data_IF_845370149082
#
_entry.id   IF_845370149082
#
_cell.length_a   1.000
_cell.length_b   1.000
_cell.length_c   1.000
_cell.angle_alpha   90.00
_cell.angle_beta   90.00
_cell.angle_gamma   90.00
#
_symmetry.space_group_name_H-M   'P 1'
#
loop_
_entity.id
_entity.type
_entity.pdbx_description
1 polymer ?
#
# COMPACT_ATOMS: atom_id res chain seq x y z
N UNK A 1 1.30 18.68 12.94
CA UNK A 1 0.85 19.20 12.01
C UNK A 1 0.26 17.67 11.23
N UNK A 2 -1.51 17.79 10.63
CA UNK A 2 -2.69 16.51 10.53
C UNK A 2 -1.59 16.07 9.28
N UNK A 3 -1.21 14.63 9.42
CA UNK A 3 -0.61 14.31 8.18
C UNK A 3 -1.83 13.82 7.40
N UNK A 4 -1.61 14.34 5.36
CA UNK A 4 -2.66 13.84 4.52
C UNK A 4 -2.33 12.67 4.17
N UNK A 5 -1.17 11.51 4.39
CA UNK A 5 -1.30 10.65 4.27
C UNK A 5 -0.95 10.11 5.38
N UNK A 6 -1.48 8.18 5.68
CA UNK A 6 -0.72 7.44 6.58
C UNK A 6 -0.33 6.43 5.81
N UNK A 7 0.58 6.72 5.65
CA UNK A 7 1.56 5.20 4.86
C UNK A 7 1.56 3.78 5.92
N UNK A 8 1.12 2.82 5.36
CA UNK A 8 1.41 1.82 6.61
C UNK A 8 1.85 0.58 5.79
N UNK A 9 2.84 0.07 6.69
CA UNK A 9 3.71 -0.92 6.33
C UNK A 9 3.63 -2.34 6.63
N UNK A 10 3.44 -3.30 6.76
CA UNK A 10 4.42 -4.85 7.58
C UNK A 10 5.54 -5.49 7.59
N UNK A 11 6.18 -5.36 8.42
CA UNK A 11 7.32 -5.63 8.50
C UNK A 11 7.81 -6.97 8.96
N UNK A 12 7.92 -8.05 8.22
CA UNK A 12 8.25 -9.35 9.26
C UNK A 12 9.60 -9.61 8.67
N UNK A 13 10.74 -9.53 9.48
CA UNK A 13 11.97 -10.14 9.05
C UNK A 13 12.58 -9.70 8.13
N UNK A 14 12.36 -8.76 7.45
CA UNK A 14 12.86 -7.90 6.76
C UNK A 14 13.21 -6.15 7.14
N UNK A 15 14.07 -6.12 7.95
CA UNK A 15 14.91 -4.99 8.36
C UNK A 15 15.06 -3.65 7.37
N UNK A 16 15.89 -4.45 6.53
CA UNK A 16 17.19 -3.58 5.55
C UNK A 16 15.68 -2.66 4.33
N UNK A 17 14.70 -3.80 4.55
CA UNK A 17 14.03 -3.76 3.03
C UNK A 17 13.04 -2.72 3.47
N UNK A 18 12.48 -2.60 4.72
CA UNK A 18 11.54 -1.37 5.54
C UNK A 18 12.60 -0.30 5.40
N UNK A 19 13.45 -0.17 5.79
CA UNK A 19 14.09 0.72 6.27
C UNK A 19 14.84 1.34 4.59
N UNK A 20 14.56 0.40 3.52
CA UNK A 20 14.97 1.14 2.19
C UNK A 20 13.52 2.26 1.72
N UNK A 21 12.65 1.32 1.81
CA UNK A 21 11.54 1.47 1.14
C UNK A 21 10.47 3.14 2.56
N UNK A 22 11.36 3.22 3.77
CA UNK A 22 10.89 4.22 4.71
C UNK A 22 12.28 5.46 4.12
N UNK A 23 13.48 5.34 3.23
CA UNK A 23 14.27 6.13 3.11
C UNK A 23 13.99 7.04 1.63
N UNK A 24 13.54 6.24 1.04
CA UNK A 24 12.71 6.47 -0.41
C UNK A 24 11.73 7.55 -0.50
N UNK A 25 10.69 6.80 0.83
CA UNK A 25 9.40 8.18 0.80
C UNK A 25 10.20 9.30 1.70
N UNK A 26 11.22 9.29 2.55
CA UNK A 26 11.53 10.72 3.02
C UNK A 26 12.60 11.34 1.97
N UNK A 27 13.38 10.69 1.00
CA UNK A 27 14.22 11.27 0.16
C UNK A 27 13.68 11.56 -1.42
N UNK A 28 12.30 11.25 -1.23
CA UNK A 28 11.16 11.66 -2.58
C UNK A 28 9.77 11.99 -2.32
N UNK A 29 9.19 11.80 -0.98
CA UNK A 29 7.74 12.55 -0.66
C UNK A 29 7.59 14.09 -0.36
N UNK A 30 7.20 14.51 -1.11
CA UNK A 30 6.91 16.38 -0.46
C UNK A 30 5.78 15.85 0.11
N UNK A 31 4.39 15.78 -0.03
CA UNK A 31 3.36 15.29 0.83
C UNK A 31 3.29 15.34 2.20
N UNK A 32 2.90 15.81 2.92
CA UNK A 32 2.97 15.49 4.49
C UNK A 32 2.77 14.25 4.77
N UNK A 33 3.32 13.28 5.24
CA UNK A 33 3.14 11.83 5.41
C UNK A 33 3.45 11.57 7.18
N UNK A 34 2.90 10.36 7.78
CA UNK A 34 3.47 9.52 8.29
C UNK A 34 3.64 8.34 8.10
N UNK A 35 4.08 7.62 8.90
CA UNK A 35 5.07 6.19 8.48
C UNK A 35 4.66 5.66 9.43
N UNK A 36 3.67 4.57 9.37
CA UNK A 36 3.41 3.57 10.45
C UNK A 36 4.07 2.10 9.75
N UNK A 37 4.63 1.14 10.71
CA UNK A 37 5.38 0.79 10.46
C UNK A 37 4.89 -0.76 11.91
N UNK A 38 4.38 -1.62 11.07
CA UNK A 38 3.94 -2.85 11.88
C UNK A 38 4.83 -4.03 11.86
N UNK A 39 5.90 -4.23 12.98
CA UNK A 39 6.61 -5.54 12.77
C UNK A 39 6.02 -6.20 13.44
N UNK A 40 5.39 -7.24 12.72
CA UNK A 40 4.55 -8.32 12.30
C UNK A 40 4.61 -9.77 13.33
N UNK A 41 5.76 -9.35 14.32
CA UNK A 41 6.18 -10.69 15.19
C UNK A 41 7.44 -11.16 14.51
N UNK A 42 8.31 -10.13 14.03
CA UNK A 42 9.88 -10.62 14.41
C UNK A 42 10.90 -11.35 14.85
N UNK A 43 11.48 -12.12 14.46
CA UNK A 43 11.88 -12.61 15.28
C UNK A 43 13.38 -11.78 16.67
N UNK A 44 13.86 -10.58 15.94
CA UNK A 44 14.27 -8.98 16.80
C UNK A 44 13.40 -8.64 16.92
N UNK A 45 13.30 -7.41 17.65
CA UNK A 45 12.51 -6.44 17.67
C UNK A 45 12.79 -4.85 16.71
N UNK A 46 12.29 -5.73 15.65
CA UNK A 46 12.77 -4.35 14.16
C UNK A 46 11.64 -3.14 14.34
N UNK A 47 10.91 -3.32 15.32
CA UNK A 47 9.71 -2.43 15.23
C UNK A 47 11.11 -1.13 15.71
N UNK A 48 11.70 -1.61 17.16
CA UNK A 48 12.25 -0.75 17.75
C UNK A 48 13.77 -0.14 17.08
N UNK A 49 14.36 -1.45 16.27
CA UNK A 49 15.40 -0.90 15.56
C UNK A 49 14.87 0.22 14.43
N UNK A 50 13.99 0.04 13.68
CA UNK A 50 13.41 1.42 12.78
C UNK A 50 12.99 2.38 13.74
N UNK A 51 12.37 2.20 14.75
CA UNK A 51 12.31 4.07 15.37
C UNK A 51 13.72 4.42 15.80
N UNK A 52 14.44 3.86 16.03
CA UNK A 52 15.58 4.76 16.28
C UNK A 52 16.41 4.76 14.91
N UNK A 53 16.38 4.16 13.68
CA UNK A 53 17.12 4.79 12.56
C UNK A 53 16.19 5.48 12.16
N UNK A 54 15.28 5.77 12.04
CA UNK A 54 14.08 6.42 11.77
C UNK A 54 12.96 7.37 12.15
N UNK A 55 13.66 8.73 13.13
CA UNK A 55 12.99 9.68 14.28
C UNK A 55 11.97 9.97 13.86
N UNK A 56 10.44 9.84 14.40
CA UNK A 56 9.00 10.09 13.59
C UNK A 56 8.26 8.79 13.09
N UNK A 57 8.66 8.08 12.86
CA UNK A 57 7.82 6.99 12.44
C UNK A 57 7.01 6.51 13.82
N UNK A 58 5.66 5.76 13.70
CA UNK A 58 4.82 5.27 14.05
C UNK A 58 5.50 4.18 14.16
N UNK A 59 6.18 3.12 15.42
CA UNK A 59 6.68 1.97 14.97
C UNK A 59 5.79 1.11 15.99
N UNK A 60 4.87 0.00 15.56
CA UNK A 60 3.87 -0.87 16.44
C UNK A 60 4.36 -2.48 16.26
N UNK A 61 4.72 -2.82 17.26
CA UNK A 61 5.44 -4.52 17.70
C UNK A 61 3.64 -5.49 17.73
N UNK A 62 3.80 -6.45 17.16
CA UNK A 62 3.15 -7.66 17.42
C UNK A 62 3.83 -8.57 17.70
N UNK A 63 3.37 -9.60 18.98
CA UNK A 63 3.93 -10.74 19.46
C UNK A 63 3.83 -11.65 18.50
N UNK A 64 2.82 -11.60 17.77
CA UNK A 64 2.69 -12.75 16.69
C UNK A 64 3.02 -12.42 15.26
N UNK A 65 3.44 -13.34 14.01
CA UNK A 65 2.46 -12.90 13.12
C UNK A 65 0.82 -13.11 13.29
N UNK A 66 0.47 -12.14 12.80
CA UNK A 66 -0.92 -12.08 12.25
C UNK A 66 -1.53 -12.14 10.85
N UNK A 67 -0.43 -12.25 10.08
CA UNK A 67 -0.48 -12.52 8.13
C UNK A 67 -0.73 -10.48 7.66
N UNK A 68 -0.96 -10.11 7.02
CA UNK A 68 -0.87 -9.32 5.85
C UNK A 68 -2.35 -8.77 6.50
N UNK A 69 -3.06 -9.20 6.60
CA UNK A 69 -4.43 -8.27 6.76
C UNK A 69 -4.54 -7.75 8.13
N UNK A 70 -3.98 -8.29 9.07
CA UNK A 70 -3.97 -8.79 10.53
C UNK A 70 -2.46 -7.68 10.90
N UNK A 71 -1.97 -7.58 10.38
CA UNK A 71 -0.57 -6.77 10.06
C UNK A 71 -1.45 -5.29 10.24
N UNK A 72 -1.67 -5.09 8.51
CA UNK A 72 -2.28 -3.76 8.23
C UNK A 72 -3.12 -2.95 9.13
N UNK A 73 -4.12 -4.20 9.89
CA UNK A 73 -5.41 -3.94 10.66
C UNK A 73 -4.90 -3.01 11.90
N UNK A 74 -3.78 -3.28 12.73
CA UNK A 74 -2.76 -2.74 13.76
C UNK A 74 -2.44 -1.77 12.87
N UNK A 75 -1.61 -1.11 11.96
CA UNK A 75 -1.51 0.02 11.36
C UNK A 75 -2.78 1.21 11.01
N UNK A 76 -3.82 0.62 10.13
CA UNK A 76 -5.47 1.15 10.11
C UNK A 76 -5.63 1.77 11.17
N UNK A 77 -5.23 1.18 13.02
CA UNK A 77 -6.16 2.07 13.99
C UNK A 77 -5.18 3.12 14.39
N UNK A 78 -4.13 2.93 13.81
CA UNK A 78 -3.00 4.31 14.47
C UNK A 78 -3.12 5.27 13.36
N UNK A 79 -3.52 5.28 12.40
CA UNK A 79 -3.34 6.27 11.06
C UNK A 79 -4.70 7.16 11.18
N UNK A 80 -3.82 8.27 11.01
CA UNK A 80 -4.56 9.59 11.58
C UNK A 80 -4.50 10.69 10.32
N UNK A 81 -3.53 10.04 8.77
CA UNK A 81 -3.91 10.78 7.68
C UNK A 81 -5.25 10.77 6.80
N UNK A 82 -5.61 11.83 5.90
CA UNK A 82 -7.27 12.05 5.49
C UNK A 82 -7.12 10.45 4.37
N UNK A 83 -5.95 10.29 3.82
CA UNK A 83 -5.31 8.77 2.96
C UNK A 83 -4.54 7.84 3.75
N UNK A 84 -4.91 6.78 3.12
CA UNK A 84 -4.28 5.67 3.99
C UNK A 84 -3.82 4.71 2.85
N UNK A 85 -1.97 4.91 2.34
CA UNK A 85 -1.50 4.11 1.51
C UNK A 85 -1.17 2.75 2.64
N UNK A 86 -1.50 1.78 1.86
CA UNK A 86 -1.14 0.44 1.99
C UNK A 86 -0.13 0.12 1.07
N UNK A 87 1.51 0.23 1.66
CA UNK A 87 2.80 -0.03 0.88
C UNK A 87 3.57 -1.69 1.69
N UNK A 88 3.83 -2.56 0.21
CA UNK A 88 4.73 -3.40 0.98
C UNK A 88 5.79 -2.53 1.23
N UNK A 89 6.82 -3.74 2.49
CA UNK A 89 8.05 -2.86 2.34
C UNK A 89 8.78 -3.30 1.91
N UNK A 90 9.03 -4.26 0.57
CA UNK A 90 9.77 -4.63 -0.39
C UNK A 90 9.91 -3.16 -1.28
N UNK A 91 9.20 -2.83 -0.88
CA UNK A 91 8.24 -1.19 -2.64
C UNK A 91 9.38 -0.16 -2.66
N UNK A 92 10.25 0.86 -3.30
CA UNK A 92 10.50 1.58 -3.15
C UNK A 92 9.75 3.08 -3.77
N UNK A 93 9.62 4.18 -3.45
CA UNK A 93 9.56 5.36 -4.36
C UNK A 93 10.09 6.30 -4.74
N UNK A 94 10.09 6.38 -6.36
CA UNK A 94 11.32 7.06 -7.28
C UNK A 94 11.08 7.96 -7.63
N UNK A 95 9.94 8.99 -7.79
CA UNK A 95 9.45 10.44 -7.35
C UNK A 95 8.31 10.68 -6.39
N UNK A 96 8.40 12.24 -6.74
CA UNK A 96 6.93 12.74 -5.85
C UNK A 96 5.42 12.55 -6.48
N UNK A 97 4.95 11.40 -6.62
CA UNK A 97 3.91 11.12 -7.23
C UNK A 97 2.74 10.63 -6.37
N UNK A 98 3.00 10.39 -5.44
CA UNK A 98 1.97 9.97 -4.55
C UNK A 98 0.88 11.25 -3.95
N UNK A 99 1.29 12.73 -4.56
CA UNK A 99 0.03 13.82 -4.26
C UNK A 99 -0.87 13.36 -5.99
N UNK A 100 -0.64 12.85 -7.20
CA UNK A 100 -1.29 12.45 -7.80
C UNK A 100 -2.37 11.35 -7.83
N UNK A 101 -2.69 10.29 -6.61
CA UNK A 101 -2.88 9.40 -5.95
C UNK A 101 -4.04 10.59 -5.01
N UNK A 102 -3.48 11.25 -4.71
CA UNK A 102 -4.51 12.10 -3.51
C UNK A 102 -5.64 13.19 -4.39
N UNK A 103 -4.68 13.22 -5.59
CA UNK A 103 -5.75 14.64 -6.50
C UNK A 103 -6.66 13.69 -7.25
N UNK A 104 -6.34 12.19 -7.41
CA UNK A 104 -7.29 11.17 -8.60
C UNK A 104 -8.45 10.93 -7.37
N UNK A 105 -8.24 10.84 -6.08
CA UNK A 105 -9.25 10.65 -5.10
C UNK A 105 -9.83 11.65 -5.06
N UNK A 106 -9.43 13.13 -5.27
CA UNK A 106 -10.07 14.10 -4.60
C UNK A 106 -10.94 14.63 -5.97
N UNK A 107 -10.62 14.22 -7.03
CA UNK A 107 -11.81 14.95 -8.46
C UNK A 107 -12.49 13.82 -8.68
N UNK A 108 -12.55 12.75 -7.84
CA UNK A 108 -13.32 11.31 -8.47
C UNK A 108 -14.10 10.71 -7.28
N UNK A 109 -15.21 11.93 -6.82
CA UNK A 109 -15.28 11.40 -5.39
C UNK A 109 -16.52 10.21 -5.58
N UNK A 110 -16.35 9.14 -5.93
CA UNK A 110 -16.99 7.91 -6.30
C UNK A 110 -15.84 6.88 -5.88
N UNK A 111 -14.93 7.13 -6.16
CA UNK A 111 -14.20 6.64 -6.03
C UNK A 111 -12.96 6.55 -4.69
N UNK A 112 -12.93 5.16 -4.48
CA UNK A 112 -13.05 4.97 -2.66
C UNK A 112 -11.02 4.24 -2.38
N UNK A 113 -10.68 4.38 -3.86
CA UNK A 113 -9.35 3.67 -3.56
C UNK A 113 -8.65 3.64 -5.08
N UNK A 114 -7.44 3.69 -5.55
CA UNK A 114 -6.25 4.32 -6.40
C UNK A 114 -5.42 3.32 -6.30
N UNK A 115 -4.83 2.86 -7.14
CA UNK A 115 -3.17 2.35 -7.27
C UNK A 115 -2.55 3.03 -8.65
N UNK A 116 -1.13 2.78 -7.70
CA UNK A 116 -0.13 3.37 -8.83
C UNK A 116 0.05 2.24 -9.73
N UNK A 117 0.43 2.60 -11.10
CA UNK A 117 1.45 2.02 -11.86
C UNK A 117 2.80 1.86 -11.35
N UNK A 118 2.85 0.18 -11.57
CA UNK A 118 4.18 -0.55 -10.40
C UNK A 118 5.05 -1.22 -11.29
N UNK A 119 6.65 -0.78 -11.43
CA UNK A 119 7.71 -1.54 -11.88
C UNK A 119 8.31 -2.44 -11.35
N UNK A 120 9.25 -3.13 -11.72
CA UNK A 120 9.87 -3.88 -10.99
C UNK A 120 11.60 -2.96 -10.52
N UNK A 121 11.96 -3.76 -9.09
CA UNK A 121 12.94 -2.68 -9.39
C UNK A 121 14.51 -2.89 -9.89
N UNK A 122 14.38 -3.67 -10.55
CA UNK A 122 15.90 -4.00 -11.49
C UNK A 122 15.34 -4.01 -12.78
N UNK A 123 16.95 -3.39 -13.58
CA UNK A 123 16.47 -3.46 -14.73
C UNK A 123 16.08 -4.66 -15.85
N UNK A 124 15.19 -4.02 -16.74
CA UNK A 124 15.11 -3.12 -17.33
C UNK A 124 13.62 -2.55 -16.70
N UNK A 125 13.25 -2.99 -15.86
CA UNK A 125 12.04 -2.41 -14.86
C UNK A 125 10.85 -2.39 -15.91
N UNK A 126 10.37 -3.63 -16.14
CA UNK A 126 9.48 -3.91 -16.69
C UNK A 126 7.80 -3.25 -15.85
N UNK A 127 6.95 -2.88 -16.14
CA UNK A 127 5.63 -2.86 -15.65
C UNK A 127 5.58 -4.49 -15.02
N UNK A 128 4.94 -4.09 -13.63
CA UNK A 128 4.87 -5.45 -12.57
C UNK A 128 3.34 -5.42 -12.57
N UNK A 129 2.54 -4.12 -12.59
CA UNK A 129 1.03 -3.80 -12.47
C UNK A 129 0.64 -2.17 -12.95
N UNK A 130 -0.06 -2.52 -13.81
CA UNK A 130 -0.45 -1.06 -14.57
C UNK A 130 -2.29 -1.37 -14.11
N UNK A 131 -3.10 -2.40 -13.93
CA UNK A 131 -4.45 -2.60 -13.61
C UNK A 131 -4.56 -3.91 -13.85
N UNK A 132 -6.18 -4.39 -13.75
CA UNK A 132 -6.59 -5.28 -13.90
C UNK A 132 -7.53 -5.41 -15.15
N UNK A 133 -7.64 -6.39 -16.38
CA UNK A 133 -8.41 -6.50 -17.22
C UNK A 133 -10.79 -6.97 -16.56
N UNK A 134 -11.35 -6.88 -17.12
CA UNK A 134 -12.61 -7.06 -16.71
C UNK A 134 -12.64 -8.02 -16.33
N UNK A 135 -13.43 -8.25 -15.18
CA UNK A 135 -13.79 -9.85 -14.80
C UNK A 135 -14.42 -10.40 -15.90
N UNK A 136 -13.53 -11.61 -16.36
CA UNK A 136 -14.49 -12.68 -17.56
C UNK A 136 -15.72 -13.18 -16.45
N UNK A 137 -17.07 -12.93 -16.89
CA UNK A 137 -17.83 -13.54 -16.65
C UNK A 137 -18.50 -14.96 -16.56
N UNK A 138 -17.33 -15.72 -17.69
CA UNK A 138 -17.75 -16.56 -18.03
C UNK A 138 -16.57 -18.21 -17.10
N UNK A 139 -15.63 -17.05 -17.18
CA UNK A 139 -13.80 -17.98 -16.06
C UNK A 139 -14.04 -17.26 -15.05
N UNK A 140 -14.50 -16.30 -14.89
CA UNK A 140 -14.54 -15.48 -13.24
C UNK A 140 -12.72 -15.24 -13.53
N UNK A 141 -12.18 -14.99 -14.42
CA UNK A 141 -10.67 -15.08 -14.47
C UNK A 141 -10.53 -13.30 -15.05
N UNK A 142 -9.60 -12.09 -14.65
CA UNK A 142 -9.11 -11.21 -15.10
C UNK A 142 -7.52 -11.69 -15.38
N UNK A 143 -7.08 -10.45 -16.21
CA UNK A 143 -5.44 -10.40 -16.40
C UNK A 143 -4.37 -8.93 -16.08
N UNK A 144 -3.48 -9.49 -15.25
CA UNK A 144 -2.81 -7.86 -15.29
C UNK A 144 -2.59 -7.16 -16.32
N UNK A 145 -2.64 -6.18 -16.37
CA UNK A 145 -2.79 -4.94 -17.72
C UNK A 145 -1.22 -4.92 -17.44
N UNK A 146 -0.38 -4.47 -19.00
CA UNK A 146 0.98 -4.19 -18.80
C UNK A 146 2.04 -4.80 -18.40
N UNK A 147 1.76 -6.23 -17.84
CA UNK A 147 2.35 -7.01 -16.71
C UNK A 147 3.80 -7.71 -17.79
N UNK A 148 5.04 -7.55 -17.52
CA UNK A 148 6.22 -7.60 -17.96
C UNK A 148 6.28 -7.13 -19.20
N UNK A 149 5.58 -5.81 -19.51
CA UNK A 149 6.01 -5.10 -20.72
C UNK A 149 6.82 -4.02 -20.11
N UNK A 150 7.65 -3.17 -21.25
CA UNK A 150 7.97 -2.03 -21.38
C UNK A 150 7.61 -0.96 -20.46
N UNK A 151 7.97 0.55 -19.62
CA UNK A 151 7.26 1.44 -19.39
C UNK A 151 7.02 2.28 -20.82
N UNK A 152 6.17 2.24 -21.68
CA UNK A 152 6.67 3.20 -23.14
C UNK A 152 5.36 4.98 -22.92
N UNK A 153 4.88 4.89 -21.77
CA UNK A 153 3.72 5.55 -21.48
C UNK A 153 2.39 5.14 -21.58
N UNK A 154 2.06 4.05 -22.56
CA UNK A 154 0.77 3.43 -22.74
C UNK A 154 -0.06 3.29 -21.62
N UNK A 155 0.12 3.06 -20.65
CA UNK A 155 -0.50 3.00 -19.28
C UNK A 155 -0.02 4.04 -18.51
N UNK A 156 -0.37 5.19 -18.96
CA UNK A 156 0.02 6.40 -17.66
C UNK A 156 -1.49 7.50 -17.83
N UNK A 157 -2.76 6.88 -18.42
CA UNK A 157 -3.94 6.85 -18.22
C UNK A 157 -5.21 6.39 -17.13
N UNK A 158 -5.35 7.33 -16.20
CA UNK A 158 -6.07 6.22 -15.03
C UNK A 158 -7.12 5.59 -15.90
N UNK A 159 -7.56 4.39 -15.39
CA UNK A 159 -8.79 3.57 -15.62
C UNK A 159 -9.43 2.89 -14.83
N UNK A 160 -11.24 2.66 -14.73
CA UNK A 160 -11.28 1.70 -13.41
C UNK A 160 -11.08 0.24 -13.58
N UNK A 161 -10.95 -0.26 -12.75
CA UNK A 161 -10.57 -1.33 -12.36
C UNK A 161 -12.04 -2.17 -12.00
N UNK A 162 -12.34 -3.26 -12.00
CA UNK A 162 -13.44 -4.09 -11.58
C UNK A 162 -12.90 -5.01 -10.51
N UNK A 163 -11.64 -4.91 -9.93
CA UNK A 163 -11.33 -5.53 -9.15
C UNK A 163 -9.80 -5.34 -8.20
N UNK A 164 -10.40 -4.49 -6.96
CA UNK A 164 -9.40 -3.95 -6.13
C UNK A 164 -9.09 -5.69 -5.09
N UNK A 165 -10.00 -6.65 -5.01
CA UNK A 165 -9.84 -7.07 -3.83
C UNK A 165 -8.91 -8.14 -4.39
N UNK A 166 -8.32 -8.35 -5.41
CA UNK A 166 -6.96 -9.20 -5.69
C UNK A 166 -5.88 -8.40 -5.32
N UNK A 167 -5.79 -6.84 -5.32
CA UNK A 167 -5.04 -6.08 -5.59
C UNK A 167 -4.34 -5.92 -4.07
N UNK A 168 -4.94 -6.51 -2.91
CA UNK A 168 -4.02 -6.48 -1.39
C UNK A 168 -3.26 -7.32 -1.15
N UNK A 169 -3.19 -8.64 -2.27
CA UNK A 169 -2.44 -9.28 -1.86
C UNK A 169 -1.14 -9.65 -2.65
N UNK A 170 -0.95 -8.80 -4.04
CA UNK A 170 -0.13 -8.95 -4.57
C UNK A 170 0.38 -7.30 -5.12
N UNK A 171 0.03 -6.07 -4.53
CA UNK A 171 0.38 -5.06 -4.81
C UNK A 171 1.27 -4.43 -3.78
N UNK A 172 1.95 -3.87 -4.42
CA UNK A 172 3.07 -3.28 -3.76
C UNK A 172 2.53 -1.84 -2.68
N UNK A 173 1.13 -1.49 -3.48
CA UNK A 173 0.78 0.04 -2.70
C UNK A 173 -0.89 0.17 -2.93
N UNK A 174 -1.26 0.50 -2.09
CA UNK A 174 -2.91 1.06 -2.79
C UNK A 174 -3.39 2.22 -1.86
N UNK A 175 -4.01 3.35 -2.47
CA UNK A 175 -4.28 4.18 -1.68
C UNK A 175 -5.93 4.61 -1.33
N UNK A 176 -6.04 4.49 -0.38
CA UNK A 176 -7.82 4.53 0.09
C UNK A 176 -8.09 5.76 0.99
N UNK A 177 -9.14 6.19 0.70
CA UNK A 177 -9.90 7.55 1.41
C UNK A 177 -10.29 6.68 2.86
N UNK A 178 -9.86 7.66 3.28
CA UNK A 178 -9.88 7.36 4.90
C UNK A 178 -11.46 7.77 5.35
N UNK A 179 -12.68 6.97 5.30
CA UNK A 179 -13.74 7.92 5.76
C UNK A 179 -13.78 7.41 7.31
N UNK A 180 -13.83 8.27 8.11
CA UNK A 180 -14.02 8.25 9.42
C UNK A 180 -15.54 8.48 9.36
N UNK A 181 -16.76 7.32 9.46
CA UNK A 181 -18.07 7.41 9.62
C UNK A 181 -18.25 6.66 10.98
N UNK A 182 -19.17 7.36 11.88
CA UNK A 182 -18.95 7.34 13.23
C UNK A 182 -19.01 5.80 14.03
N UNK A 183 -19.15 5.14 13.41
CA UNK A 183 -18.70 3.74 13.28
C UNK A 183 -18.25 2.32 12.90
N UNK A 184 -17.35 2.99 11.60
CA UNK A 184 -16.60 1.92 10.73
C UNK A 184 -14.97 2.15 10.69
N UNK A 185 -14.53 1.29 11.09
CA UNK A 185 -12.76 1.56 10.72
C UNK A 185 -12.51 0.49 9.70
N UNK A 186 -12.15 0.88 8.82
CA UNK A 186 -11.66 0.44 7.78
C UNK A 186 -10.92 -1.00 8.08
N UNK A 187 -11.75 -2.38 7.90
CA UNK A 187 -10.48 -3.29 8.36
C UNK A 187 -10.24 -4.32 6.95
N UNK A 188 -9.47 -4.60 6.98
CA UNK A 188 -8.45 -5.76 5.64
C UNK A 188 -9.49 -7.12 6.22
N UNK A 189 -10.12 -7.89 5.54
CA UNK A 189 -10.46 -8.97 5.68
C UNK A 189 -9.42 -9.99 5.10
N UNK A 190 -9.14 -11.11 5.86
CA UNK A 190 -8.04 -11.94 5.27
C UNK A 190 -8.53 -13.49 4.00
N UNK A 191 -7.88 -13.36 3.07
CA UNK A 191 -8.99 -14.32 2.26
C UNK A 191 -9.45 -15.99 2.55
N UNK A 192 -8.29 -16.25 3.68
CA UNK A 192 -8.75 -17.55 4.58
C UNK A 192 -9.92 -17.26 5.37
N UNK A 193 -10.70 -16.27 5.83
CA UNK A 193 -11.45 -15.93 6.58
C UNK A 193 -13.13 -15.65 5.71
N UNK A 194 -12.98 -15.50 4.20
CA UNK A 194 -13.54 -15.46 3.33
C UNK A 194 -14.72 -17.19 3.45
N UNK A 195 -15.12 -17.29 4.13
CA UNK A 195 -16.40 -18.55 4.72
C UNK A 195 -17.13 -18.07 3.63
N UNK A 196 -17.28 -18.51 2.10
CA UNK A 196 -18.48 -17.91 1.64
C UNK A 196 -19.64 -18.85 2.38
N UNK A 197 -20.80 -17.76 2.67
CA UNK A 197 -22.23 -18.53 3.33
C UNK A 197 -22.86 -18.53 2.02
#
# INVERSE_FOLDING_TARGET
MKPDISVITVNYNGLELTAAMIASLRQYVSTPIETIVVDNGSLRDEAHLLAERFPGIVAIRSERNLGFAGGNNLGLRAARGRYLLLLNNDTEVGDDSLHYLCDALENHSRWGAVSPKIRFADPPRPIQFAGYTPLSKITLRNGLVGFNREDDGSYDTPHETDCLEYAFSRLSGVMLRHVRNGSGTIELVSPESMVLQ
#
